data_IF_489178265599
#
_entry.id   IF_489178265599
#
_cell.length_a   1.000
_cell.length_b   1.000
_cell.length_c   1.000
_cell.angle_alpha   90.00
_cell.angle_beta   90.00
_cell.angle_gamma   90.00
#
_symmetry.space_group_name_H-M   'P 1'
#
loop_
_entity.id
_entity.type
_entity.pdbx_description
1 polymer ?
#
# COMPACT_ATOMS: atom_id res chain seq x y z
N UNK A 1 -18.59 -1.35 5.20
CA UNK A 1 -17.81 -0.18 4.62
C UNK A 1 -19.14 0.58 4.45
N UNK A 2 -18.35 1.83 4.68
CA UNK A 2 -19.52 3.15 4.76
C UNK A 2 -19.82 4.09 3.49
N UNK A 3 -20.96 4.53 3.29
CA UNK A 3 -21.48 4.85 1.94
C UNK A 3 -21.88 6.23 2.49
N UNK A 4 -21.11 7.72 1.17
CA UNK A 4 -21.94 8.49 1.75
C UNK A 4 -23.06 8.69 0.79
N UNK A 5 -23.88 9.61 1.00
CA UNK A 5 -25.40 10.00 0.36
C UNK A 5 -24.89 11.24 -0.74
N UNK A 6 -24.45 10.97 -1.35
CA UNK A 6 -24.31 12.40 -2.49
C UNK A 6 -25.48 13.37 -2.36
N UNK A 7 -25.25 14.81 -3.04
CA UNK A 7 -26.60 15.29 -3.07
C UNK A 7 -27.79 15.14 -4.01
N UNK A 8 -27.16 14.29 -5.10
CA UNK A 8 -28.46 13.87 -6.34
C UNK A 8 -29.03 12.55 -5.44
N UNK A 9 -28.65 12.28 -4.48
CA UNK A 9 -28.94 11.05 -4.17
C UNK A 9 -28.40 10.01 -4.55
N UNK A 10 -27.52 9.81 -5.38
CA UNK A 10 -26.52 9.08 -5.49
C UNK A 10 -25.25 8.64 -3.94
N UNK A 11 -25.22 7.45 -4.07
CA UNK A 11 -24.13 6.53 -2.90
C UNK A 11 -22.29 6.12 -3.23
N UNK A 12 -21.92 7.33 -2.74
CA UNK A 12 -20.38 6.78 -2.90
C UNK A 12 -19.61 6.16 -2.11
N UNK A 13 -19.42 5.06 -1.99
CA UNK A 13 -18.52 4.21 -1.46
C UNK A 13 -17.54 5.00 -0.46
N UNK A 14 -17.31 4.49 0.79
CA UNK A 14 -15.91 4.93 1.83
C UNK A 14 -14.82 4.60 0.83
N UNK A 15 -13.96 5.07 0.64
CA UNK A 15 -12.98 4.46 -0.12
C UNK A 15 -12.35 3.18 1.10
N UNK A 16 -12.59 1.92 0.93
CA UNK A 16 -12.17 0.65 1.93
C UNK A 16 -10.68 1.04 1.65
N UNK A 17 -10.29 0.99 2.60
CA UNK A 17 -8.66 0.59 3.21
C UNK A 17 -8.25 -0.82 2.99
N UNK A 18 -8.24 -1.78 2.01
CA UNK A 18 -8.29 -3.16 1.67
C UNK A 18 -6.74 -2.68 0.91
N UNK A 19 -6.27 -3.99 1.57
CA UNK A 19 -4.70 -4.51 0.81
C UNK A 19 -5.01 -4.51 -1.00
N UNK A 20 -4.15 -4.12 -1.30
CA UNK A 20 -4.61 -4.73 -3.05
C UNK A 20 -3.96 -5.95 -3.25
N UNK A 21 -4.72 -6.67 -4.12
CA UNK A 21 -4.68 -7.98 -4.73
C UNK A 21 -3.08 -7.67 -5.74
N UNK A 22 -2.14 -8.78 -5.07
CA UNK A 22 -1.28 -8.58 -5.60
C UNK A 22 -1.11 -9.15 -6.83
N UNK A 23 -2.18 -10.70 -7.12
CA UNK A 23 -2.19 -11.13 -8.16
C UNK A 23 -3.42 -11.33 -8.38
N UNK A 24 -4.25 -10.48 -9.23
CA UNK A 24 -5.39 -10.89 -10.41
C UNK A 24 -6.36 -12.16 -10.32
N UNK A 25 -5.46 -13.04 -10.26
CA UNK A 25 -5.82 -14.55 -10.24
C UNK A 25 -5.99 -15.14 -8.81
N UNK A 26 -5.83 -15.08 -8.17
CA UNK A 26 -5.52 -15.41 -6.66
C UNK A 26 -6.33 -14.60 -5.58
N UNK A 27 -5.37 -13.10 -5.69
CA UNK A 27 -6.17 -12.54 -4.57
C UNK A 27 -7.27 -11.10 -4.81
N UNK A 28 -8.16 -12.48 -4.60
CA UNK A 28 -10.19 -10.87 -5.12
C UNK A 28 -10.87 -11.19 -3.58
N UNK A 29 -11.28 -10.03 -3.84
CA UNK A 29 -12.12 -9.37 -2.80
C UNK A 29 -13.89 -9.87 -3.03
N UNK A 30 -14.55 -10.55 -2.36
CA UNK A 30 -15.86 -10.58 -2.95
C UNK A 30 -16.85 -9.70 -2.11
N UNK A 31 -17.54 -8.73 -3.03
CA UNK A 31 -18.57 -8.32 -2.73
C UNK A 31 -20.28 -8.74 -2.66
N UNK A 32 -20.35 -8.85 -1.55
CA UNK A 32 -21.78 -9.47 -1.49
C UNK A 32 -23.16 -8.16 -1.27
N UNK A 33 -23.81 -8.14 -1.78
CA UNK A 33 -25.06 -7.43 -2.04
C UNK A 33 -25.95 -8.25 -1.49
N UNK A 34 -27.04 -7.80 -0.78
CA UNK A 34 -27.97 -7.93 -0.24
C UNK A 34 -29.30 -6.98 -0.87
N UNK A 35 -30.45 -6.97 -1.35
CA UNK A 35 -31.18 -6.05 -1.80
C UNK A 35 -32.86 -7.05 -1.00
N UNK A 36 -33.30 -6.00 -0.55
CA UNK A 36 -34.69 -6.32 -0.21
C UNK A 36 -35.92 -5.25 -0.37
N UNK A 37 -37.00 -5.70 -1.05
CA UNK A 37 -37.88 -4.82 -1.82
C UNK A 37 -38.75 -4.43 -0.64
N UNK A 38 -39.71 -3.54 -1.22
CA UNK A 38 -40.77 -2.69 0.10
C UNK A 38 -42.17 -3.86 0.40
N UNK A 39 -42.00 -5.02 -0.35
CA UNK A 39 -42.98 -6.64 -0.12
C UNK A 39 -42.31 -7.78 0.60
N UNK A 40 -40.91 -7.20 0.66
CA UNK A 40 -40.33 -8.27 1.86
C UNK A 40 -38.86 -9.44 0.84
N UNK A 41 -39.63 -9.11 -0.60
CA UNK A 41 -38.95 -10.08 -1.12
C UNK A 41 -36.92 -9.63 -1.04
N UNK A 42 -36.07 -10.50 -0.44
CA UNK A 42 -35.17 -10.59 -0.93
C UNK A 42 -34.11 -11.26 -2.16
N UNK A 43 -33.50 -10.49 -2.75
CA UNK A 43 -32.16 -10.92 -3.44
C UNK A 43 -31.02 -10.51 -3.48
N UNK A 44 -29.81 -11.90 -3.63
CA UNK A 44 -28.07 -11.18 -3.30
C UNK A 44 -27.98 -11.28 -4.56
N UNK A 45 -26.29 -10.99 -4.54
CA UNK A 45 -25.29 -10.71 -6.33
C UNK A 45 -24.54 -10.26 -5.36
N UNK A 46 -23.02 -11.67 -5.72
CA UNK A 46 -21.91 -11.43 -5.52
C UNK A 46 -21.27 -11.25 -6.82
N UNK A 47 -20.27 -10.34 -6.46
CA UNK A 47 -19.24 -9.80 -7.37
C UNK A 47 -18.24 -9.96 -6.90
N UNK A 48 -16.90 -10.79 -7.64
CA UNK A 48 -14.81 -10.77 -7.12
C UNK A 48 -14.47 -9.93 -7.99
N UNK A 49 -13.44 -9.18 -7.45
CA UNK A 49 -12.89 -8.16 -8.54
C UNK A 49 -11.59 -7.85 -7.37
N UNK A 50 -10.87 -7.85 -8.27
CA UNK A 50 -9.02 -7.03 -7.56
C UNK A 50 -9.60 -5.68 -6.93
N UNK A 51 -8.67 -5.78 -6.46
CA UNK A 51 -8.72 -4.23 -6.00
C UNK A 51 -7.21 -3.33 -6.44
N UNK A 52 -7.15 -2.53 -6.79
CA UNK A 52 -5.97 -1.77 -7.22
C UNK A 52 -5.90 -0.64 -6.97
N UNK A 53 -5.36 0.32 -5.72
CA UNK A 53 -5.69 1.36 -5.82
C UNK A 53 -5.03 2.45 -6.79
N UNK A 54 -5.11 3.33 -6.93
CA UNK A 54 -4.94 4.44 -7.76
C UNK A 54 -3.27 4.90 -7.98
N UNK A 55 -3.08 4.87 -6.42
CA UNK A 55 -1.52 5.27 -6.11
C UNK A 55 -0.88 3.85 -5.69
N UNK A 56 -1.16 2.67 -6.27
CA UNK A 56 0.04 1.12 -6.12
C UNK A 56 0.96 1.42 -6.78
N UNK A 57 2.27 1.67 -5.71
CA UNK A 57 4.25 1.39 -5.61
C UNK A 57 3.75 0.57 -5.56
N UNK A 58 4.03 -0.85 -7.22
CA UNK A 58 4.50 -1.97 -6.70
C UNK A 58 5.99 -1.83 -6.96
N UNK A 59 6.46 -2.95 -6.02
CA UNK A 59 8.28 -2.66 -6.00
C UNK A 59 8.62 -4.12 -6.40
N UNK A 60 9.49 -3.98 -7.12
CA UNK A 60 10.78 -4.91 -7.42
C UNK A 60 10.99 -5.77 -6.29
N UNK A 61 10.99 -7.12 -6.87
CA UNK A 61 11.39 -8.04 -5.67
C UNK A 61 13.03 -7.98 -4.97
N UNK A 62 13.23 -7.17 -4.30
CA UNK A 62 14.20 -6.81 -3.20
C UNK A 62 15.16 -7.94 -2.90
N UNK A 63 16.20 -8.48 -3.56
CA UNK A 63 16.70 -9.55 -2.40
C UNK A 63 17.73 -8.52 -1.72
N UNK A 64 17.66 -8.89 -0.52
CA UNK A 64 18.80 -8.50 0.75
C UNK A 64 19.58 -8.85 1.45
N UNK A 65 20.30 -8.78 2.38
CA UNK A 65 20.48 -9.72 3.37
C UNK A 65 19.45 -9.45 4.69
N UNK A 66 19.46 -10.30 5.32
CA UNK A 66 19.05 -10.07 6.91
C UNK A 66 19.37 -9.32 7.63
N UNK A 67 20.26 -7.89 7.62
CA UNK A 67 20.31 -7.08 8.01
C UNK A 67 19.94 -6.32 8.39
N UNK A 68 19.68 -5.61 10.00
CA UNK A 68 19.00 -4.11 10.63
C UNK A 68 19.29 -2.87 10.23
N UNK A 69 20.38 -2.65 9.04
CA UNK A 69 21.16 -1.38 8.50
C UNK A 69 21.29 -1.38 7.04
N UNK A 70 20.57 -0.65 6.73
CA UNK A 70 20.96 -0.22 5.12
C UNK A 70 22.36 -0.54 5.35
N UNK A 71 22.90 -1.57 4.32
CA UNK A 71 24.03 -1.79 3.38
C UNK A 71 24.30 -0.99 2.34
N UNK A 72 26.01 -0.18 2.40
CA UNK A 72 25.61 0.90 1.59
C UNK A 72 26.91 0.27 0.48
N UNK A 73 26.82 0.56 -0.91
CA UNK A 73 28.05 0.05 -1.37
C UNK A 73 29.43 1.33 -1.00
N UNK A 74 30.23 1.06 -1.81
CA UNK A 74 31.96 2.62 -1.36
C UNK A 74 31.48 3.62 -1.37
N UNK A 75 30.73 4.21 -2.60
CA UNK A 75 29.87 5.08 -2.72
C UNK A 75 28.66 6.13 -1.60
N UNK A 76 28.59 5.02 -0.66
CA UNK A 76 27.50 5.37 0.29
C UNK A 76 25.90 5.24 -0.20
N UNK A 77 25.95 4.97 -1.40
CA UNK A 77 24.26 4.16 -2.04
C UNK A 77 24.26 3.44 -1.13
N UNK A 78 22.45 3.28 -1.09
CA UNK A 78 22.03 2.34 -0.75
C UNK A 78 21.75 0.92 -1.24
N UNK A 79 21.99 -0.60 -1.10
CA UNK A 79 22.21 -1.47 -1.81
C UNK A 79 19.91 -2.11 -1.82
N UNK A 80 19.38 -2.30 -0.47
CA UNK A 80 18.31 -2.48 -0.27
C UNK A 80 17.39 -1.19 -0.75
N UNK A 81 16.72 -0.57 -1.30
CA UNK A 81 15.78 0.56 -1.64
C UNK A 81 14.61 0.17 -2.13
N UNK A 82 13.51 1.20 -1.40
CA UNK A 82 12.23 1.32 -2.19
C UNK A 82 12.68 2.54 -2.97
N UNK A 83 12.08 2.47 -4.31
CA UNK A 83 12.07 3.45 -5.22
C UNK A 83 10.05 4.03 -5.55
N UNK A 84 10.19 5.17 -5.52
CA UNK A 84 8.60 5.77 -5.34
C UNK A 84 8.64 6.44 -7.02
N UNK A 85 7.88 5.67 -8.19
CA UNK A 85 7.85 6.37 -9.04
C UNK A 85 7.04 7.56 -9.21
N UNK A 86 6.78 8.24 -10.00
CA UNK A 86 6.32 9.79 -10.12
C UNK A 86 4.39 9.70 -10.07
N UNK A 87 4.42 10.43 -8.54
CA UNK A 87 3.02 10.51 -8.00
C UNK A 87 2.37 11.66 -8.76
N UNK A 88 1.31 11.40 -8.96
CA UNK A 88 0.19 12.89 -9.17
C UNK A 88 -1.08 12.63 -8.47
N UNK A 89 -1.29 14.02 -8.16
CA UNK A 89 -2.25 14.90 -7.35
C UNK A 89 -3.45 14.62 -8.36
N UNK A 90 -4.34 14.67 -7.83
CA UNK A 90 -5.78 14.87 -8.57
C UNK A 90 -5.66 15.87 -9.53
N UNK A 91 -5.40 17.04 -9.69
CA UNK A 91 -4.99 18.21 -10.90
C UNK A 91 -4.00 17.83 -11.83
N UNK A 92 -3.67 16.49 -11.98
CA UNK A 92 -2.35 15.73 -13.26
C UNK A 92 -0.72 16.44 -12.42
N UNK A 93 -0.71 17.42 -11.79
CA UNK A 93 0.87 17.99 -11.47
C UNK A 93 1.64 16.80 -10.26
N UNK A 94 2.66 16.90 -10.69
CA UNK A 94 3.88 15.94 -9.78
C UNK A 94 3.85 15.89 -8.25
N UNK A 95 3.24 15.14 -7.32
CA UNK A 95 3.68 14.90 -6.09
C UNK A 95 4.63 15.61 -5.70
N UNK A 96 5.45 16.23 -4.59
CA UNK A 96 6.54 16.94 -4.28
C UNK A 96 6.58 16.71 -2.60
N UNK A 97 7.94 17.04 -2.30
CA UNK A 97 8.38 17.01 -1.06
C UNK A 97 7.83 16.16 0.09
N UNK A 98 7.60 16.36 1.14
CA UNK A 98 7.44 15.65 2.67
C UNK A 98 5.61 14.87 2.05
N UNK A 99 5.75 13.50 1.61
CA UNK A 99 4.09 12.96 1.95
C UNK A 99 3.75 12.13 2.87
N UNK A 100 2.45 12.18 3.20
CA UNK A 100 2.52 11.18 4.47
C UNK A 100 1.60 9.72 3.62
N UNK A 101 2.52 8.58 3.84
CA UNK A 101 2.72 7.39 3.42
C UNK A 101 1.32 6.34 4.47
N UNK A 102 0.72 5.66 3.68
CA UNK A 102 0.75 4.37 4.64
C UNK A 102 1.36 3.17 4.15
N UNK A 103 2.02 2.24 5.18
CA UNK A 103 2.63 1.00 5.13
C UNK A 103 2.13 0.02 5.73
N UNK A 104 1.79 -0.94 5.26
CA UNK A 104 1.02 -2.43 5.70
C UNK A 104 2.16 -3.60 5.50
N UNK A 105 2.68 -4.36 6.36
CA UNK A 105 3.46 -5.30 6.00
C UNK A 105 2.38 -6.63 5.64
N UNK A 106 1.93 -7.49 4.93
CA UNK A 106 0.93 -8.44 4.60
C UNK A 106 1.39 -9.47 5.63
N UNK A 107 0.31 -10.20 6.48
CA UNK A 107 0.48 -11.01 7.37
C UNK A 107 0.96 -12.27 7.69
N UNK A 108 1.22 -12.39 6.64
CA UNK A 108 1.75 -13.61 6.18
C UNK A 108 3.20 -13.61 6.01
N UNK A 109 3.79 -12.50 5.87
CA UNK A 109 4.97 -12.35 5.62
C UNK A 109 5.75 -13.16 6.87
N UNK A 110 7.26 -13.15 6.66
CA UNK A 110 8.34 -14.06 7.14
C UNK A 110 8.92 -12.92 8.42
N UNK A 111 8.77 -11.82 7.98
CA UNK A 111 9.97 -10.49 8.85
C UNK A 111 9.11 -9.39 8.90
N UNK A 112 9.32 -8.86 9.90
CA UNK A 112 9.07 -7.29 10.28
C UNK A 112 9.89 -6.35 9.09
N UNK A 113 10.01 -5.59 8.82
CA UNK A 113 10.66 -4.57 7.66
C UNK A 113 10.74 -2.98 8.85
N UNK A 114 11.97 -2.55 8.50
CA UNK A 114 12.43 -1.44 9.04
C UNK A 114 12.21 -0.07 7.77
N UNK A 115 11.62 0.73 7.91
CA UNK A 115 12.00 1.89 6.97
C UNK A 115 11.73 3.27 7.48
N UNK A 116 12.96 4.23 7.35
CA UNK A 116 13.13 5.55 7.34
C UNK A 116 12.98 5.00 9.00
N UNK A 117 13.51 4.14 10.08
CA UNK A 117 13.56 3.85 11.30
C UNK A 117 12.35 3.46 11.77
N UNK A 118 11.28 3.22 10.99
CA UNK A 118 9.68 2.98 11.51
C UNK A 118 10.16 0.85 11.13
N UNK A 119 9.61 0.35 12.35
CA UNK A 119 9.12 -1.39 12.36
C UNK A 119 8.23 -1.75 11.80
N UNK A 120 7.72 -2.80 11.26
CA UNK A 120 6.56 -2.54 10.47
C UNK A 120 6.50 -3.96 10.83
N UNK A 121 5.55 -4.94 11.61
CA UNK A 121 5.35 -6.10 12.21
C UNK A 121 4.45 -6.69 11.12
N UNK A 122 4.43 -8.14 10.48
CA UNK A 122 4.03 -8.99 9.91
C UNK A 122 2.36 -8.41 9.96
N UNK A 123 1.08 -7.77 9.07
CA UNK A 123 -0.28 -7.33 9.44
C UNK A 123 -0.78 -6.43 9.77
N UNK A 124 0.69 -5.61 10.63
CA UNK A 124 0.96 -3.96 10.88
C UNK A 124 0.76 -3.04 9.46
N UNK A 125 -0.07 -1.94 9.74
CA UNK A 125 -0.02 -0.34 9.04
C UNK A 125 0.43 0.71 9.79
N UNK A 126 1.98 1.09 9.52
CA UNK A 126 2.19 2.39 9.82
C UNK A 126 2.14 3.41 9.08
N UNK A 127 2.02 4.80 9.75
CA UNK A 127 2.14 5.68 8.78
C UNK A 127 3.44 6.45 8.90
N UNK A 128 4.38 7.15 7.60
CA UNK A 128 5.50 7.38 7.53
C UNK A 128 5.25 8.01 6.59
N UNK A 129 6.52 8.96 6.62
CA UNK A 129 6.62 10.27 5.87
C UNK A 129 7.99 10.23 5.16
N UNK A 130 7.44 10.12 3.79
CA UNK A 130 8.73 10.39 2.81
C UNK A 130 8.78 11.34 1.81
N UNK A 131 10.06 11.84 1.92
CA UNK A 131 10.29 13.01 0.99
C UNK A 131 10.58 12.79 -0.98
N UNK A 132 9.28 13.02 -1.17
CA UNK A 132 9.24 13.04 -3.30
C UNK A 132 10.26 13.71 -3.61
N UNK A 133 11.09 15.04 -2.94
CA UNK A 133 11.74 15.80 -3.76
C UNK A 133 11.00 16.45 -4.55
N UNK A 134 11.50 16.71 -5.56
CA UNK A 134 11.02 17.18 -6.92
C UNK A 134 10.05 16.91 -7.80
N UNK A 135 9.78 15.04 -7.14
CA UNK A 135 8.57 14.35 -7.55
C UNK A 135 8.49 13.64 -9.25
N UNK A 136 9.73 13.46 -9.22
CA UNK A 136 10.60 12.30 -10.66
C UNK A 136 10.42 11.02 -10.14
N UNK A 137 12.05 10.53 -9.08
CA UNK A 137 11.80 9.49 -8.02
C UNK A 137 12.12 9.63 -7.15
N UNK A 138 11.89 8.78 -5.54
CA UNK A 138 11.92 9.20 -4.49
C UNK A 138 12.99 8.12 -3.89
N UNK A 139 14.06 8.02 -3.66
CA UNK A 139 14.70 6.36 -3.01
C UNK A 139 14.89 6.09 -1.51
N UNK A 140 14.02 5.01 -0.58
CA UNK A 140 13.93 5.11 0.53
C UNK A 140 14.50 3.79 1.03
N UNK A 141 15.55 3.80 1.48
CA UNK A 141 16.68 2.69 2.20
C UNK A 141 15.08 1.85 2.79
N UNK A 142 15.37 0.85 2.94
CA UNK A 142 14.67 -0.66 3.32
C UNK A 142 15.36 -1.81 3.57
N UNK A 143 14.96 -2.78 4.73
CA UNK A 143 16.25 -3.44 4.99
C UNK A 143 15.19 -4.22 6.50
N UNK A 144 15.55 -5.75 6.68
CA UNK A 144 14.98 -6.49 8.15
C UNK A 144 14.98 -5.61 9.14
N UNK A 145 13.83 -5.64 9.82
CA UNK A 145 13.97 -5.21 11.55
C UNK A 145 14.79 -5.93 12.22
N UNK A 146 15.28 -6.74 11.97
CA UNK A 146 16.12 -7.95 12.44
C UNK A 146 17.15 -8.71 12.19
N UNK A 147 18.07 -9.21 12.61
CA UNK A 147 19.03 -9.85 11.92
C UNK A 147 19.19 -11.56 11.85
N UNK A 148 19.58 -11.74 10.57
CA UNK A 148 19.23 -13.32 10.04
C UNK A 148 17.86 -13.57 10.04
N UNK A 149 17.00 -12.29 9.41
CA UNK A 149 15.95 -12.95 8.96
C UNK A 149 15.47 -13.59 7.66
N UNK A 150 14.79 -14.33 7.81
CA UNK A 150 15.22 -15.17 6.04
C UNK A 150 13.78 -15.67 5.88
N UNK A 151 13.33 -15.32 4.39
CA UNK A 151 12.27 -15.97 4.04
C UNK A 151 11.76 -14.56 2.57
N UNK A 152 10.38 -14.20 2.80
CA UNK A 152 9.94 -12.91 1.80
C UNK A 152 9.06 -12.42 2.55
N UNK A 153 9.19 -10.92 2.70
CA UNK A 153 8.53 -10.31 2.91
C UNK A 153 7.46 -9.28 2.55
N UNK A 154 6.20 -9.70 1.59
CA UNK A 154 5.64 -8.64 0.96
C UNK A 154 5.00 -7.43 1.93
N UNK A 155 4.83 -6.56 1.53
CA UNK A 155 4.19 -5.08 2.07
C UNK A 155 3.62 -4.22 0.88
N UNK A 156 3.24 -3.48 1.23
CA UNK A 156 2.10 -2.24 0.24
C UNK A 156 2.78 -0.37 0.66
N UNK A 157 2.51 0.51 0.51
CA UNK A 157 2.82 2.05 0.52
C UNK A 157 1.68 2.38 -0.55
N UNK A 158 0.75 3.14 0.66
CA UNK A 158 -0.32 3.58 0.29
C UNK A 158 -0.12 5.00 -0.02
N UNK A 159 -0.33 6.13 -1.10
CA UNK A 159 -0.49 7.93 -0.42
C UNK A 159 -2.14 8.18 -0.14
N UNK A 160 -2.43 8.50 0.87
CA UNK A 160 -4.00 8.64 1.00
C UNK A 160 -4.57 10.02 0.62
N UNK A 161 -3.51 11.02 0.71
CA UNK A 161 -3.48 12.26 0.23
C UNK A 161 -2.55 12.46 -0.25
N UNK A 162 -2.44 13.21 -1.99
CA UNK A 162 -1.27 13.12 -2.46
C UNK A 162 -1.30 15.20 -2.48
N UNK A 163 -0.61 15.54 -1.50
CA UNK A 163 -0.78 17.09 -1.16
C UNK A 163 0.07 17.93 -2.13
#
# INVERSE_FOLDING_TARGET
MGFNQNTDGSYTPDYPRLFPSLDANTDKYTLTAYATDAKGNTTQKSIQFAYYPKNLVTLEKLKTLGVVKALKTSDNTPLAVMRTGQLRRNDGSLAKGIQTANITVRKDADYAINILGNVIHPGETKEIQIDLGTGENSTVPIFTAENGSTGESNFIIEFPQIK
#
